data_IF_200233891549
#
_entry.id   IF_200233891549
#
_cell.length_a   1.000
_cell.length_b   1.000
_cell.length_c   1.000
_cell.angle_alpha   90.00
_cell.angle_beta   90.00
_cell.angle_gamma   90.00
#
_symmetry.space_group_name_H-M   'P 1'
#
loop_
_entity.id
_entity.type
_entity.pdbx_description
1 polymer ?
#
# COMPACT_ATOMS: atom_id res chain seq x y z
N UNK A 1 -11.04 -3.43 13.56
CA UNK A 1 -10.00 -4.64 13.37
C UNK A 1 -8.88 -5.04 14.19
N UNK A 2 -8.01 -3.92 13.77
CA UNK A 2 -6.87 -3.51 14.86
C UNK A 2 -6.64 -2.18 14.89
N UNK A 3 -6.42 -1.79 16.40
CA UNK A 3 -6.61 -0.67 17.13
C UNK A 3 -5.12 -0.52 18.12
N UNK A 4 -4.34 0.78 17.60
CA UNK A 4 -3.20 1.26 18.34
C UNK A 4 -3.90 2.72 19.05
N UNK A 5 -3.74 2.72 19.99
CA UNK A 5 -3.32 3.68 21.43
C UNK A 5 -2.31 4.13 22.15
N UNK A 6 -1.70 5.34 21.27
CA UNK A 6 -0.47 5.73 21.71
C UNK A 6 0.54 4.85 21.69
N UNK A 7 1.08 3.95 20.85
CA UNK A 7 1.93 3.14 20.83
C UNK A 7 3.27 3.49 21.23
N UNK A 8 4.44 3.02 21.73
CA UNK A 8 5.53 3.01 21.94
C UNK A 8 6.62 2.34 21.78
N UNK A 9 7.84 2.00 20.84
CA UNK A 9 8.65 1.30 20.92
C UNK A 9 10.11 2.19 20.91
N UNK A 10 10.61 1.75 22.05
CA UNK A 10 12.39 2.61 22.10
C UNK A 10 13.45 1.20 22.20
N UNK A 11 14.16 0.95 21.16
CA UNK A 11 15.21 0.46 21.70
C UNK A 11 16.76 0.80 22.10
N UNK A 12 17.52 0.56 23.24
CA UNK A 12 18.25 0.95 23.93
C UNK A 12 18.20 2.32 24.94
N UNK A 13 16.92 2.25 25.16
CA UNK A 13 16.24 3.38 25.85
C UNK A 13 16.46 4.52 25.28
N UNK A 14 17.09 4.76 24.30
CA UNK A 14 17.18 5.84 23.35
C UNK A 14 16.79 6.19 21.64
N UNK A 15 16.79 5.09 21.38
CA UNK A 15 15.73 5.34 19.48
C UNK A 15 14.86 4.96 19.57
N UNK A 16 13.43 5.87 19.25
CA UNK A 16 12.11 5.54 18.78
C UNK A 16 11.92 5.25 17.85
N UNK A 17 11.70 3.45 17.83
CA UNK A 17 11.18 3.04 16.62
C UNK A 17 9.69 3.55 15.86
N UNK A 18 9.13 3.37 17.32
CA UNK A 18 7.99 3.56 17.36
C UNK A 18 7.69 4.75 18.36
N UNK A 19 6.88 5.88 18.01
CA UNK A 19 6.58 7.19 18.68
C UNK A 19 4.99 7.64 18.91
N UNK A 20 4.58 7.53 19.73
CA UNK A 20 3.00 7.59 19.81
C UNK A 20 2.26 7.15 19.08
N UNK A 21 2.07 6.24 18.01
CA UNK A 21 1.90 5.80 16.80
C UNK A 21 0.07 5.42 17.61
N UNK A 22 -1.18 5.61 16.87
CA UNK A 22 -2.26 5.93 17.08
C UNK A 22 -2.39 5.69 15.47
N UNK A 23 -3.23 4.05 15.52
CA UNK A 23 -3.97 3.57 14.19
C UNK A 23 -5.25 2.86 14.36
N UNK A 24 -6.11 3.11 13.73
CA UNK A 24 -7.61 2.19 13.43
C UNK A 24 -7.25 1.46 12.24
N UNK A 25 -7.11 0.03 12.18
CA UNK A 25 -7.71 -0.52 10.67
C UNK A 25 -8.48 -1.59 11.12
N UNK A 26 -9.67 -0.99 9.85
CA UNK A 26 -11.05 -2.04 9.70
C UNK A 26 -11.09 -3.41 8.96
N UNK A 27 -12.24 -4.08 9.91
CA UNK A 27 -12.17 -5.22 9.21
C UNK A 27 -12.04 -5.70 7.57
N UNK A 28 -11.34 -6.12 7.24
CA UNK A 28 -11.79 -6.43 5.51
C UNK A 28 -10.88 -5.46 4.57
N UNK A 29 -10.30 -4.60 5.29
CA UNK A 29 -9.51 -3.45 4.27
C UNK A 29 -8.03 -4.14 4.09
N UNK A 30 -7.59 -3.42 2.89
CA UNK A 30 -5.80 -3.33 2.88
C UNK A 30 -5.19 -2.23 2.99
N UNK A 31 -4.56 -2.03 4.51
CA UNK A 31 -3.85 -1.31 5.02
C UNK A 31 -2.58 -1.04 5.05
N UNK A 32 -1.86 -0.15 3.90
CA UNK A 32 -0.70 0.08 4.01
C UNK A 32 0.08 1.08 4.92
N UNK A 33 1.40 0.68 5.49
CA UNK A 33 2.16 1.10 6.06
C UNK A 33 3.37 1.86 4.94
N UNK A 34 3.66 3.15 4.70
CA UNK A 34 5.08 3.63 3.67
C UNK A 34 5.66 4.51 4.34
N UNK A 35 6.86 4.35 4.04
CA UNK A 35 7.77 5.11 4.23
C UNK A 35 9.57 5.01 4.36
N UNK A 36 10.20 6.02 4.35
CA UNK A 36 11.92 5.85 3.76
C UNK A 36 12.30 4.55 4.58
N UNK A 37 13.11 4.04 4.12
CA UNK A 37 14.05 3.35 4.85
C UNK A 37 14.71 3.70 6.47
N UNK A 38 14.55 3.12 7.57
CA UNK A 38 14.58 3.28 8.91
C UNK A 38 13.33 4.22 9.54
N UNK A 39 12.38 4.57 8.98
CA UNK A 39 11.05 5.40 9.19
C UNK A 39 10.18 4.48 10.38
N UNK A 40 10.71 3.01 10.94
CA UNK A 40 9.64 2.06 12.07
C UNK A 40 8.88 1.39 11.58
N UNK A 41 8.72 1.24 10.21
CA UNK A 41 7.66 0.37 9.86
C UNK A 41 7.98 -1.34 9.99
N UNK A 42 9.23 -1.43 10.10
CA UNK A 42 8.94 -3.20 10.21
C UNK A 42 9.13 -3.66 11.94
N UNK A 43 8.94 -2.46 12.64
CA UNK A 43 9.01 -2.59 13.68
C UNK A 43 7.97 -2.57 14.36
N UNK A 44 6.88 -1.57 13.88
CA UNK A 44 5.20 -1.25 13.83
C UNK A 44 4.79 -2.75 13.29
N UNK A 45 4.76 -3.53 12.39
CA UNK A 45 4.15 -4.40 11.56
C UNK A 45 4.20 -5.81 12.98
N UNK A 46 5.82 -5.79 13.32
CA UNK A 46 6.02 -6.67 14.64
C UNK A 46 5.40 -6.77 15.88
N UNK A 47 5.32 -5.63 15.91
CA UNK A 47 4.09 -5.56 17.74
C UNK A 47 2.79 -5.91 17.41
N UNK A 48 2.11 -6.08 15.97
CA UNK A 48 1.01 -6.59 16.02
C UNK A 48 0.93 -8.36 16.15
N UNK A 49 2.07 -9.18 15.86
CA UNK A 49 2.12 -10.55 15.93
C UNK A 49 2.98 -10.86 17.18
N UNK A 50 3.53 -9.37 18.50
CA UNK A 50 4.38 -9.36 19.30
C UNK A 50 5.75 -10.47 18.76
N UNK A 51 6.27 -10.16 17.64
CA UNK A 51 7.57 -10.52 17.65
C UNK A 51 8.72 -9.38 18.36
N UNK A 52 7.74 -7.92 18.13
CA UNK A 52 8.47 -7.15 19.31
C UNK A 52 7.40 -7.01 20.10
N UNK A 53 8.19 -6.63 21.19
CA UNK A 53 7.44 -5.98 22.79
C UNK A 53 7.62 -4.42 22.48
N UNK A 54 6.28 -4.10 22.99
CA UNK A 54 6.06 -2.39 23.31
C UNK A 54 6.82 -2.22 24.31
N UNK A 55 6.97 -0.91 24.15
CA UNK A 55 7.89 -0.27 25.73
C UNK A 55 6.57 0.49 26.49
N UNK A 56 5.31 1.39 25.61
CA UNK A 56 4.05 1.52 26.49
C UNK A 56 3.01 1.85 25.04
N UNK A 57 2.23 2.36 25.52
CA UNK A 57 1.02 2.36 25.10
C UNK A 57 -0.09 0.83 24.57
N UNK A 58 -1.48 0.60 23.98
CA UNK A 58 -1.97 -0.23 23.58
C UNK A 58 -2.00 -0.90 22.32
N UNK A 59 -2.03 -2.31 22.18
CA UNK A 59 -2.33 -2.91 20.87
C UNK A 59 -3.99 -3.54 21.19
N UNK A 60 -4.71 -3.29 20.40
CA UNK A 60 -6.05 -4.30 20.44
C UNK A 60 -6.38 -5.06 18.79
N UNK A 61 -6.48 -6.17 18.81
CA UNK A 61 -6.66 -7.07 18.20
C UNK A 61 -7.61 -8.07 18.27
N UNK A 62 -8.92 -7.86 17.28
CA UNK A 62 -10.11 -8.24 17.40
C UNK A 62 -11.15 -7.91 18.67
N UNK A 63 -10.61 -6.53 19.62
CA UNK A 63 -10.90 -5.91 20.85
C UNK A 63 -10.25 -6.85 21.72
N UNK A 64 -9.07 -7.74 21.85
CA UNK A 64 -8.40 -8.34 23.05
C UNK A 64 -7.18 -7.60 22.58
N UNK A 65 -6.60 -6.88 24.04
CA UNK A 65 -5.31 -6.42 24.19
C UNK A 65 -4.40 -7.16 24.34
N UNK A 66 -3.37 -7.02 23.02
CA UNK A 66 -2.12 -8.23 23.15
C UNK A 66 -1.07 -7.96 24.05
N UNK A 67 -1.05 -6.73 24.84
CA UNK A 67 0.48 -6.43 25.35
C UNK A 67 0.19 -7.32 26.58
N UNK A 68 -1.53 -7.73 27.12
CA UNK A 68 -1.55 -8.06 28.08
C UNK A 68 -1.97 -9.83 28.20
N UNK A 69 -1.80 -10.24 27.45
CA UNK A 69 -1.53 -11.67 27.37
C UNK A 69 -0.61 -12.66 27.80
N UNK A 70 -1.11 -13.46 28.31
CA UNK A 70 -0.16 -14.57 28.50
C UNK A 70 0.70 -15.02 27.26
N UNK A 71 2.40 -15.36 27.92
CA UNK A 71 2.87 -15.92 26.30
C UNK A 71 2.15 -17.07 25.91
N UNK A 72 1.32 -17.81 26.38
CA UNK A 72 0.53 -19.39 25.97
C UNK A 72 -0.64 -18.55 24.94
N UNK A 73 -1.06 -17.35 25.55
CA UNK A 73 -2.77 -16.48 24.70
C UNK A 73 -1.86 -16.20 23.39
N UNK A 74 -0.48 -15.68 23.74
CA UNK A 74 0.00 -14.56 22.46
C UNK A 74 0.40 -15.64 21.02
N UNK A 75 0.56 -16.93 21.84
CA UNK A 75 1.14 -18.04 20.85
C UNK A 75 -0.40 -18.32 20.34
N UNK A 76 -1.00 -18.82 20.90
CA UNK A 76 -2.75 -18.61 20.05
C UNK A 76 -3.33 -17.78 19.36
N UNK A 77 -3.15 -16.85 20.03
CA UNK A 77 -3.60 -15.73 19.22
C UNK A 77 -2.26 -15.48 17.93
N UNK A 78 -1.62 -15.52 17.68
CA UNK A 78 -0.23 -15.67 16.50
C UNK A 78 -0.75 -16.64 15.30
N UNK A 79 -1.59 -18.02 15.72
CA UNK A 79 -1.66 -18.81 15.00
C UNK A 79 -3.31 -18.21 13.81
N UNK A 80 -3.56 -17.06 14.30
CA UNK A 80 -4.86 -16.18 13.63
C UNK A 80 -4.27 -15.24 13.04
N UNK A 81 -3.10 -14.75 13.20
CA UNK A 81 -2.02 -14.07 12.04
C UNK A 81 -0.82 -14.34 11.31
N UNK A 82 -1.53 -14.46 10.08
CA UNK A 82 -0.43 -14.61 8.91
C UNK A 82 0.89 -13.71 8.81
N UNK A 83 1.83 -14.16 8.68
CA UNK A 83 2.89 -13.45 8.70
C UNK A 83 3.89 -13.26 7.05
N UNK A 84 3.79 -12.56 6.02
CA UNK A 84 4.91 -12.91 4.94
C UNK A 84 6.06 -11.98 5.38
N UNK A 85 7.52 -12.52 5.25
CA UNK A 85 8.72 -12.15 5.34
C UNK A 85 9.26 -11.56 4.51
N UNK A 86 9.83 -10.08 4.63
CA UNK A 86 10.75 -9.70 3.20
C UNK A 86 11.66 -10.77 3.11
N UNK A 87 12.20 -11.46 3.54
CA UNK A 87 12.56 -13.09 2.98
C UNK A 87 11.80 -13.93 3.10
N UNK A 88 12.06 -14.47 2.34
CA UNK A 88 10.65 -15.78 1.80
C UNK A 88 10.73 -16.86 3.14
N UNK A 89 12.14 -16.85 3.89
CA UNK A 89 11.90 -17.67 5.62
C UNK A 89 11.02 -19.05 5.21
N UNK A 90 11.73 -19.61 3.84
CA UNK A 90 11.21 -21.19 3.56
C UNK A 90 12.26 -22.17 4.09
N UNK A 91 11.72 -23.21 4.85
CA UNK A 91 12.35 -24.56 5.47
C UNK A 91 13.39 -24.65 3.98
N UNK A 92 14.76 -24.45 3.80
CA UNK A 92 15.50 -25.42 2.77
C UNK A 92 15.33 -26.54 3.02
N UNK A 93 15.28 -27.53 3.83
CA UNK A 93 15.13 -28.72 4.15
C UNK A 93 13.66 -29.71 3.86
N UNK A 94 12.61 -28.62 3.75
CA UNK A 94 11.39 -29.23 3.47
C UNK A 94 11.00 -28.98 2.27
N UNK A 95 10.04 -29.75 1.35
CA UNK A 95 9.52 -29.51 -0.06
C UNK A 95 8.11 -28.03 0.21
N UNK A 96 7.57 -27.93 -0.75
CA UNK A 96 6.70 -26.79 -0.91
C UNK A 96 5.56 -27.28 0.26
N UNK A 97 5.08 -28.44 -0.32
CA UNK A 97 3.53 -29.48 0.73
C UNK A 97 4.60 -29.11 2.20
N UNK A 98 4.98 -29.52 2.33
CA UNK A 98 5.88 -29.63 3.72
C UNK A 98 6.31 -28.48 4.54
N UNK A 99 6.23 -27.28 3.94
CA UNK A 99 6.55 -25.67 4.34
C UNK A 99 5.22 -25.09 4.88
N UNK A 100 4.43 -25.27 3.64
CA UNK A 100 2.57 -25.13 3.66
C UNK A 100 2.12 -25.64 4.92
N UNK A 101 2.88 -26.94 4.88
CA UNK A 101 1.66 -28.10 6.13
C UNK A 101 2.54 -27.91 7.70
N UNK A 102 4.11 -27.22 7.53
CA UNK A 102 4.22 -26.91 8.96
C UNK A 102 3.69 -26.09 10.01
N UNK A 103 2.93 -25.10 9.62
CA UNK A 103 1.98 -24.52 10.86
C UNK A 103 0.98 -25.40 11.28
N UNK A 104 0.61 -26.19 10.24
CA UNK A 104 -0.59 -27.33 10.97
C UNK A 104 0.11 -28.32 11.44
N UNK A 105 1.10 -29.00 11.28
CA UNK A 105 1.52 -29.67 12.67
C UNK A 105 1.96 -29.43 13.88
N UNK A 106 2.43 -28.27 13.47
CA UNK A 106 2.77 -27.28 14.99
C UNK A 106 1.28 -27.31 15.58
N UNK A 107 0.17 -26.82 15.02
CA UNK A 107 -0.98 -26.74 15.90
C UNK A 107 -1.75 -28.32 16.23
N UNK A 108 -0.94 -29.27 15.58
CA UNK A 108 -1.60 -30.31 16.09
C UNK A 108 -2.43 -30.75 14.88
N UNK A 109 -2.70 -30.61 14.06
CA UNK A 109 -3.79 -31.31 13.14
C UNK A 109 -3.62 -32.61 12.78
N UNK A 110 -4.11 -33.72 11.92
CA UNK A 110 -4.30 -34.64 11.80
C UNK A 110 -3.73 -34.48 10.11
N UNK A 111 -2.75 -35.60 10.41
CA UNK A 111 -2.20 -35.70 8.49
C UNK A 111 -3.18 -35.84 7.50
N UNK A 112 -4.01 -36.39 7.41
CA UNK A 112 -5.48 -36.33 6.11
C UNK A 112 -5.98 -35.03 6.46
N UNK A 113 -6.11 -34.19 7.28
CA UNK A 113 -6.71 -32.78 7.28
C UNK A 113 -5.38 -31.64 6.86
N UNK A 114 -4.38 -32.21 7.07
CA UNK A 114 -2.80 -31.28 6.65
C UNK A 114 -2.90 -31.23 5.00
N UNK A 115 -3.00 -32.93 4.68
CA UNK A 115 -2.93 -33.25 2.85
C UNK A 115 -3.88 -32.25 2.48
N UNK A 116 -4.96 -32.39 2.31
CA UNK A 116 -6.34 -31.65 1.97
C UNK A 116 -6.37 -30.36 2.36
N UNK A 117 -5.64 -29.78 3.62
CA UNK A 117 -6.00 -28.15 3.82
C UNK A 117 -4.29 -27.46 2.86
N UNK A 118 -3.35 -28.10 2.68
CA UNK A 118 -2.03 -27.94 2.34
C UNK A 118 -2.24 -28.24 0.31
N UNK A 119 -3.16 -28.87 -0.26
CA UNK A 119 -4.02 -29.10 -1.70
C UNK A 119 -4.33 -28.09 -2.04
N UNK A 120 -5.82 -27.46 -1.00
CA UNK A 120 -6.49 -26.08 -1.40
C UNK A 120 -5.74 -25.08 -1.63
N UNK A 121 -4.60 -25.08 -0.35
CA UNK A 121 -3.66 -23.62 -0.50
C UNK A 121 -2.53 -23.81 -1.84
N UNK A 122 -2.69 -25.20 -2.18
CA UNK A 122 -1.68 -24.70 -3.53
C UNK A 122 -2.10 -24.62 -4.88
N UNK A 123 -3.44 -24.95 -4.73
CA UNK A 123 -4.44 -24.38 -5.72
C UNK A 123 -4.75 -22.71 -6.29
N UNK A 124 -4.83 -22.45 -4.47
CA UNK A 124 -5.18 -20.94 -4.38
C UNK A 124 -3.75 -20.46 -4.98
N UNK A 125 -3.04 -20.79 -4.58
CA UNK A 125 -1.64 -19.76 -5.14
C UNK A 125 -0.97 -20.75 -6.51
N UNK A 126 -1.90 -21.03 -7.19
CA UNK A 126 -1.51 -21.11 -8.67
C UNK A 126 -0.24 -22.47 -8.54
N UNK A 127 0.17 -23.32 -7.59
CA UNK A 127 1.36 -24.20 -7.84
C UNK A 127 0.82 -25.92 -6.96
N UNK A 128 0.00 -26.44 -7.90
CA UNK A 128 -0.54 -27.32 -7.94
C UNK A 128 0.87 -28.57 -8.17
N UNK A 129 1.06 -28.69 -9.29
CA UNK A 129 2.51 -29.12 -10.07
C UNK A 129 3.69 -28.88 -9.26
N UNK A 130 3.85 -28.01 -8.49
CA UNK A 130 4.98 -27.90 -7.64
C UNK A 130 5.71 -28.16 -6.10
N UNK A 131 4.32 -29.20 -5.72
CA UNK A 131 4.26 -29.48 -4.18
C UNK A 131 5.30 -30.04 -3.90
N UNK A 132 5.92 -30.81 -4.46
CA UNK A 132 7.26 -32.06 -3.98
C UNK A 132 8.44 -31.15 -4.40
N UNK A 133 8.53 -30.00 -4.80
CA UNK A 133 9.61 -29.57 -4.89
C UNK A 133 10.71 -28.63 -3.64
N UNK A 134 11.45 -28.61 -3.72
CA UNK A 134 12.56 -27.82 -2.81
C UNK A 134 12.35 -26.46 -2.96
N UNK A 135 12.25 -25.76 -1.45
CA UNK A 135 12.82 -24.00 -2.29
C UNK A 135 13.62 -24.14 -3.08
N UNK A 136 15.03 -24.73 -3.61
CA UNK A 136 15.95 -24.31 -4.06
C UNK A 136 15.62 -24.17 -5.93
N UNK A 137 14.73 -25.14 -5.76
CA UNK A 137 13.81 -25.40 -7.25
C UNK A 137 12.98 -24.63 -7.80
N UNK A 138 12.73 -23.27 -7.14
CA UNK A 138 11.85 -22.48 -7.27
C UNK A 138 12.43 -21.04 -7.47
N UNK A 139 11.46 -20.22 -8.61
CA UNK A 139 12.01 -18.94 -8.73
C UNK A 139 11.38 -17.73 -7.57
N UNK A 140 11.96 -16.56 -7.61
CA UNK A 140 11.24 -15.60 -6.38
C UNK A 140 10.20 -15.70 -6.44
N UNK A 141 8.87 -15.20 -7.21
CA UNK A 141 7.57 -15.30 -7.34
C UNK A 141 7.04 -16.56 -6.59
N UNK A 142 7.70 -17.58 -6.94
CA UNK A 142 6.76 -19.43 -6.80
C UNK A 142 7.38 -18.96 -5.11
N UNK A 143 8.41 -18.64 -4.61
CA UNK A 143 9.08 -18.80 -3.09
C UNK A 143 8.08 -17.96 -2.28
N UNK A 144 7.67 -16.92 -3.26
CA UNK A 144 6.78 -15.91 -2.70
C UNK A 144 5.36 -16.49 -1.90
N UNK A 145 4.90 -16.89 -3.06
CA UNK A 145 3.12 -17.66 -3.25
C UNK A 145 3.03 -18.86 -2.15
N UNK A 146 4.61 -19.48 -1.49
CA UNK A 146 4.45 -20.65 -1.09
C UNK A 146 5.07 -20.40 0.57
N UNK A 147 5.23 -18.64 0.28
CA UNK A 147 5.14 -17.94 1.71
C UNK A 147 4.07 -17.53 2.15
N UNK A 148 2.86 -16.95 0.82
CA UNK A 148 1.89 -16.95 0.97
C UNK A 148 0.75 -17.90 1.85
N UNK A 149 0.84 -18.87 0.81
CA UNK A 149 0.32 -20.37 1.11
C UNK A 149 0.40 -20.89 2.39
N UNK A 150 1.77 -20.71 3.21
CA UNK A 150 1.88 -21.04 4.72
C UNK A 150 1.58 -20.46 5.35
N UNK A 151 1.74 -18.82 5.17
CA UNK A 151 0.92 -17.98 6.02
C UNK A 151 -0.61 -17.79 6.41
N UNK A 152 -1.70 -18.46 5.43
CA UNK A 152 -2.45 -18.77 5.53
C UNK A 152 -3.18 -20.29 6.03
N UNK A 153 -1.97 -21.42 5.94
CA UNK A 153 -2.41 -22.50 6.45
C UNK A 153 -3.88 -22.05 7.71
N UNK A 154 -3.24 -22.26 8.72
CA UNK A 154 -3.88 -21.91 9.99
C UNK A 154 -5.37 -20.72 10.03
N UNK A 155 -5.80 -20.50 8.94
CA UNK A 155 -6.88 -19.86 8.69
C UNK A 155 -6.87 -18.66 8.96
N UNK A 156 -6.22 -17.88 9.03
CA UNK A 156 -5.62 -16.18 9.67
C UNK A 156 -6.56 -15.83 9.26
N UNK A 157 -7.30 -14.23 10.60
CA UNK A 157 -8.14 -13.60 10.25
C UNK A 157 -7.51 -11.96 9.51
N UNK A 158 -6.22 -12.33 9.75
CA UNK A 158 -5.01 -11.03 9.36
C UNK A 158 -3.82 -11.51 8.94
N UNK A 159 -3.91 -10.67 7.29
CA UNK A 159 -2.51 -11.43 6.92
C UNK A 159 -1.42 -9.83 6.99
N UNK A 160 -0.12 -9.84 7.55
CA UNK A 160 0.69 -8.95 7.53
C UNK A 160 1.87 -9.77 6.63
N UNK A 161 2.54 -8.46 5.57
CA UNK A 161 3.42 -7.84 4.67
C UNK A 161 4.37 -7.50 5.05
N UNK A 162 5.32 -7.73 5.13
CA UNK A 162 6.90 -6.64 5.67
C UNK A 162 7.33 -7.10 4.34
N UNK A 163 7.34 -5.69 3.36
CA UNK A 163 7.98 -6.09 2.08
C UNK A 163 8.60 -7.16 1.19
N UNK A 164 7.35 -7.79 1.11
CA UNK A 164 7.01 -9.02 0.49
C UNK A 164 7.24 -9.06 -1.41
N UNK A 165 7.42 -8.09 -1.43
CA UNK A 165 7.14 -7.83 -2.99
C UNK A 165 8.43 -7.21 -3.51
N UNK A 166 9.47 -6.58 -2.68
CA UNK A 166 11.00 -6.50 -2.67
C UNK A 166 11.96 -6.27 -3.69
N UNK A 167 11.97 -7.87 -3.50
CA UNK A 167 13.07 -8.81 -3.71
C UNK A 167 12.70 -9.45 -5.60
N UNK A 168 11.77 -9.00 -6.04
CA UNK A 168 10.79 -9.54 -7.45
C UNK A 168 10.70 -8.20 -8.25
N UNK A 169 10.96 -9.00 -9.71
CA UNK A 169 10.59 -8.41 -10.54
C UNK A 169 8.94 -7.36 -10.71
N UNK A 170 8.76 -6.39 -11.62
CA UNK A 170 7.86 -5.52 -11.56
C UNK A 170 6.26 -6.60 -12.06
N UNK A 171 6.79 -7.55 -12.87
CA UNK A 171 5.93 -8.53 -13.58
C UNK A 171 5.37 -9.11 -12.61
N UNK A 172 6.40 -9.99 -11.51
CA UNK A 172 5.87 -10.96 -10.70
C UNK A 172 5.54 -9.95 -9.37
N UNK A 173 6.06 -8.69 -8.82
CA UNK A 173 4.95 -8.25 -8.37
C UNK A 173 3.48 -8.00 -8.38
N UNK A 174 3.15 -7.25 -9.61
CA UNK A 174 1.69 -7.57 -10.17
C UNK A 174 0.97 -8.74 -9.75
N UNK A 175 1.63 -9.40 -10.53
CA UNK A 175 1.30 -10.71 -10.10
C UNK A 175 0.99 -10.99 -8.50
N UNK A 176 1.80 -10.90 -7.46
CA UNK A 176 1.45 -11.48 -6.38
C UNK A 176 0.60 -10.39 -5.45
N UNK A 177 0.92 -8.99 -5.92
CA UNK A 177 -0.38 -8.01 -5.30
C UNK A 177 -1.80 -8.41 -5.51
N UNK A 178 -1.97 -8.68 -6.99
CA UNK A 178 -2.98 -9.13 -7.52
C UNK A 178 -3.87 -10.54 -6.62
N UNK A 179 -3.42 -11.96 -6.39
CA UNK A 179 -2.95 -12.84 -5.67
C UNK A 179 -3.49 -12.34 -4.20
N UNK A 180 -2.85 -11.43 -3.36
CA UNK A 180 -3.12 -10.94 -2.42
C UNK A 180 -4.62 -10.44 -2.60
N UNK A 181 -4.92 -9.28 -3.02
CA UNK A 181 -5.79 -8.84 -3.49
C UNK A 181 -7.23 -9.76 -3.52
N UNK A 182 -7.16 -11.02 -4.23
CA UNK A 182 -8.19 -11.71 -4.79
C UNK A 182 -8.41 -12.80 -2.79
N UNK A 183 -7.09 -13.10 -2.59
CA UNK A 183 -7.41 -13.63 -1.16
C UNK A 183 -8.24 -12.82 -0.59
N UNK A 184 -7.28 -11.89 -0.51
CA UNK A 184 -8.60 -10.73 0.46
C UNK A 184 -10.07 -11.16 0.24
N UNK A 185 -10.31 -10.49 -0.63
CA UNK A 185 -11.80 -10.72 -0.93
C UNK A 185 -12.05 -11.76 -0.50
N UNK A 186 -11.65 -12.72 -0.99
CA UNK A 186 -12.30 -14.32 -0.86
C UNK A 186 -12.22 -14.94 0.37
N UNK A 187 -11.46 -14.65 1.10
CA UNK A 187 -11.60 -14.94 2.89
C UNK A 187 -11.74 -13.83 3.62
N UNK A 188 -12.36 -12.71 3.45
CA UNK A 188 -12.61 -11.82 4.59
C UNK A 188 -11.49 -11.05 5.32
N UNK A 189 -10.46 -11.41 4.28
CA UNK A 189 -9.49 -11.12 5.56
C UNK A 189 -9.04 -9.61 5.45
N UNK A 190 -8.14 -9.48 6.78
CA UNK A 190 -7.59 -7.81 7.03
C UNK A 190 -5.96 -7.90 6.89
N UNK A 191 -5.59 -6.99 5.22
CA UNK A 191 -4.46 -7.00 5.74
C UNK A 191 -3.88 -6.11 5.81
N UNK A 192 -2.33 -6.25 6.42
CA UNK A 192 -1.56 -4.99 6.78
C UNK A 192 -0.22 -5.08 5.98
N UNK A 193 -0.03 -4.25 4.97
CA UNK A 193 1.41 -4.08 4.32
C UNK A 193 2.35 -3.04 4.78
N UNK A 194 3.72 -3.14 4.75
CA UNK A 194 4.76 -2.67 4.54
C UNK A 194 5.26 -2.60 3.43
N UNK A 195 5.26 -1.05 2.89
CA UNK A 195 6.43 -1.05 1.93
C UNK A 195 6.99 0.03 1.64
N UNK A 196 8.10 0.29 0.68
CA UNK A 196 9.01 1.70 0.37
C UNK A 196 8.56 1.93 -1.07
N UNK A 197 7.39 1.05 -1.84
CA UNK A 197 7.23 1.46 -3.13
C UNK A 197 5.73 2.12 -3.22
N UNK A 198 5.34 3.37 -3.93
CA UNK A 198 4.18 3.95 -3.56
C UNK A 198 3.44 3.68 -4.63
N UNK A 199 3.99 2.47 -5.55
CA UNK A 199 3.09 1.89 -7.04
C UNK A 199 2.12 0.52 -6.11
N UNK A 200 2.94 -0.10 -5.24
CA UNK A 200 2.33 -0.95 -4.66
C UNK A 200 1.32 -0.60 -3.67
N UNK A 201 1.26 0.69 -2.80
CA UNK A 201 0.16 1.08 -2.14
C UNK A 201 -1.40 1.07 -3.02
N UNK A 202 -0.71 1.90 -4.23
CA UNK A 202 -1.58 2.66 -5.22
C UNK A 202 -2.26 1.39 -5.80
N UNK A 203 -1.76 0.58 -6.09
CA UNK A 203 -2.54 -1.11 -6.64
C UNK A 203 -3.59 -1.94 -5.85
N UNK A 204 -3.27 -1.89 -4.51
CA UNK A 204 -4.14 -2.38 -3.71
C UNK A 204 -4.57 -1.97 -2.28
N UNK A 205 -4.58 -1.13 -1.69
CA UNK A 205 -4.23 -0.31 -0.68
C UNK A 205 -5.75 0.37 -0.50
N UNK A 206 -6.65 -0.07 0.60
CA UNK A 206 -7.54 0.75 0.97
C UNK A 206 -7.62 2.19 1.35
N UNK A 207 -6.62 1.91 2.64
CA UNK A 207 -6.20 3.25 3.69
C UNK A 207 -4.48 3.16 3.34
N UNK A 208 -4.22 4.19 3.65
CA UNK A 208 -2.44 3.89 3.91
C UNK A 208 -2.11 5.21 5.30
N UNK A 209 -0.84 4.60 6.41
CA UNK A 209 -0.35 5.44 7.00
C UNK A 209 1.05 5.68 6.06
N UNK A 210 1.64 6.97 6.04
CA UNK A 210 2.52 7.71 6.12
C UNK A 210 3.72 7.75 7.46
N UNK A 211 4.96 7.10 7.77
CA UNK A 211 5.37 6.90 8.26
C UNK A 211 7.00 7.77 8.15
N UNK A 212 7.32 8.55 9.02
CA UNK A 212 8.63 9.13 9.42
C UNK A 212 9.30 9.14 10.84
N UNK A 213 10.67 8.46 11.27
CA UNK A 213 11.13 8.57 11.90
C UNK A 213 10.61 8.13 13.70
N UNK A 214 9.80 7.33 13.02
CA UNK A 214 8.83 6.30 14.14
C UNK A 214 7.73 6.84 14.58
N UNK A 215 7.06 7.94 13.92
CA UNK A 215 5.51 8.76 13.98
C UNK A 215 5.01 8.58 12.71
N UNK A 216 3.64 8.36 12.51
CA UNK A 216 2.85 8.50 11.56
C UNK A 216 2.29 10.20 11.22
N UNK A 217 2.94 10.40 10.21
CA UNK A 217 2.77 11.87 9.74
C UNK A 217 1.51 11.94 9.36
N UNK A 218 0.91 11.16 8.57
CA UNK A 218 -0.20 11.15 7.56
C UNK A 218 -0.92 10.23 7.38
N UNK A 219 -2.15 10.07 7.51
CA UNK A 219 -2.92 8.46 7.25
C UNK A 219 -4.61 9.12 6.97
N UNK A 220 -4.99 8.15 5.85
CA UNK A 220 -5.91 8.02 5.06
C UNK A 220 -6.24 7.50 4.25
N UNK A 221 -7.45 7.28 3.47
CA UNK A 221 -7.60 6.70 2.08
C UNK A 221 -6.50 7.51 1.30
N UNK A 222 -6.11 5.59 0.63
CA UNK A 222 -5.59 5.98 -0.12
C UNK A 222 -5.41 6.81 -1.38
N UNK A 223 -6.45 7.29 -1.82
CA UNK A 223 -7.27 8.14 -3.15
C UNK A 223 -6.72 9.55 -2.43
N UNK A 224 -7.11 10.13 -1.02
CA UNK A 224 -6.89 10.99 -0.51
C UNK A 224 -5.19 11.81 -0.70
N UNK A 225 -4.67 10.36 0.16
CA UNK A 225 -3.41 10.68 0.23
C UNK A 225 -2.48 11.00 -1.14
N UNK A 226 -2.83 10.30 -2.10
CA UNK A 226 -2.56 10.72 -4.01
C UNK A 226 -2.74 11.82 -4.03
N UNK A 227 -3.32 12.48 -3.82
CA UNK A 227 -4.08 13.80 -4.41
C UNK A 227 -4.05 15.34 -3.88
N UNK A 228 -3.92 14.77 -2.19
CA UNK A 228 -3.70 16.03 -1.60
C UNK A 228 -3.03 15.70 -0.51
N UNK A 229 -1.55 15.59 -0.50
CA UNK A 229 -0.65 15.09 0.20
C UNK A 229 -0.38 16.44 1.20
N UNK A 230 -0.80 16.22 2.75
CA UNK A 230 -0.16 17.39 3.58
C UNK A 230 1.21 17.66 4.00
N UNK A 231 1.78 16.44 3.93
CA UNK A 231 3.20 16.28 4.85
C UNK A 231 4.34 16.25 3.23
N UNK A 232 5.26 17.32 3.83
CA UNK A 232 6.24 17.23 2.61
C UNK A 232 6.81 16.17 2.24
N UNK A 233 7.00 15.00 3.18
CA UNK A 233 7.47 13.14 3.56
C UNK A 233 6.55 13.04 2.70
N UNK A 234 5.42 12.89 2.70
CA UNK A 234 4.21 12.19 1.69
C UNK A 234 4.41 12.74 0.12
N UNK A 235 4.60 14.17 -0.16
CA UNK A 235 4.95 14.80 -1.36
C UNK A 235 6.10 14.21 -2.20
N UNK A 236 7.10 14.06 -1.23
CA UNK A 236 8.45 13.15 -1.99
C UNK A 236 8.06 12.07 -1.78
N UNK A 237 7.74 11.43 -1.63
CA UNK A 237 7.18 9.82 -1.60
C UNK A 237 6.42 9.94 -3.04
N UNK A 238 5.37 10.57 -3.32
CA UNK A 238 4.93 10.32 -4.16
C UNK A 238 5.17 10.99 -5.54
N UNK A 239 6.15 11.86 -5.52
CA UNK A 239 6.96 12.47 -6.48
C UNK A 239 8.04 11.69 -6.89
N UNK A 240 8.48 10.52 -6.52
CA UNK A 240 9.20 9.23 -7.07
C UNK A 240 8.47 8.52 -8.01
N UNK A 241 6.98 8.81 -8.12
CA UNK A 241 5.89 8.21 -9.24
C UNK A 241 6.14 9.50 -10.31
N UNK A 242 6.94 9.57 -11.51
CA UNK A 242 7.63 9.72 -12.85
C UNK A 242 7.68 11.22 -12.73
N UNK A 243 8.61 11.90 -12.06
CA UNK A 243 8.56 13.06 -11.87
C UNK A 243 9.45 13.94 -13.16
N UNK A 244 8.97 13.01 -14.62
CA UNK A 244 10.09 13.03 -15.70
C UNK A 244 9.47 14.76 -16.10
N UNK A 245 8.16 15.05 -15.75
CA UNK A 245 7.39 16.14 -16.61
C UNK A 245 7.65 17.58 -16.39
N UNK A 246 8.72 17.83 -14.86
CA UNK A 246 8.79 19.12 -14.55
C UNK A 246 10.30 19.95 -14.86
N UNK A 247 10.73 18.84 -15.43
CA UNK A 247 12.34 19.34 -16.06
C UNK A 247 11.99 19.77 -17.24
N UNK A 248 11.04 19.33 -18.10
CA UNK A 248 10.46 19.13 -19.55
C UNK A 248 9.84 21.00 -19.54
N UNK A 249 8.86 21.21 -18.43
CA UNK A 249 8.11 22.13 -18.41
C UNK A 249 9.27 23.70 -18.30
N UNK A 250 10.23 24.06 -17.93
CA UNK A 250 11.22 24.79 -17.20
C UNK A 250 11.50 25.28 -18.88
N UNK A 251 11.20 24.67 -19.85
CA UNK A 251 11.50 25.24 -21.01
C UNK A 251 10.75 26.21 -21.88
N UNK A 252 9.20 25.60 -21.48
CA UNK A 252 8.45 25.84 -22.38
C UNK A 252 7.48 27.33 -21.45
N UNK A 253 7.64 28.11 -20.37
CA UNK A 253 7.55 28.56 -19.62
C UNK A 253 7.59 30.50 -21.08
N UNK A 254 6.39 30.66 -21.01
CA UNK A 254 5.79 31.88 -22.25
C UNK A 254 5.21 32.99 -21.21
N UNK A 255 5.60 33.92 -21.22
CA UNK A 255 5.23 35.23 -20.96
C UNK A 255 3.67 35.41 -21.36
N UNK A 256 2.98 35.46 -20.36
CA UNK A 256 1.28 35.75 -20.51
C UNK A 256 0.39 34.22 -20.66
N UNK A 257 1.25 32.96 -20.91
CA UNK A 257 0.42 31.90 -20.79
C UNK A 257 0.79 31.32 -19.32
N UNK A 258 -0.27 30.65 -18.67
CA UNK A 258 -0.39 29.99 -17.73
C UNK A 258 -0.21 28.73 -17.75
N UNK A 259 0.77 27.63 -17.03
CA UNK A 259 0.94 26.34 -16.75
C UNK A 259 0.76 26.12 -15.25
N UNK A 260 -0.89 24.81 -15.45
CA UNK A 260 -1.52 24.36 -14.57
C UNK A 260 -1.68 22.95 -14.26
N UNK A 261 -1.18 22.52 -13.26
CA UNK A 261 -1.72 20.84 -13.09
C UNK A 261 -3.22 20.81 -12.35
N UNK A 262 -3.87 19.94 -13.45
CA UNK A 262 -4.76 19.46 -13.42
C UNK A 262 -4.98 18.09 -12.63
N UNK A 263 -6.24 17.75 -11.44
CA UNK A 263 -5.96 16.75 -11.26
C UNK A 263 -7.77 16.42 -10.88
N UNK A 264 -7.64 15.33 -11.81
CA UNK A 264 -8.92 14.41 -11.67
C UNK A 264 -9.02 13.51 -10.87
N UNK A 265 -10.65 13.73 -10.83
CA UNK A 265 -10.91 12.43 -9.37
C UNK A 265 -12.43 11.95 -9.82
N UNK A 266 -12.79 10.33 -9.96
CA UNK A 266 -13.58 9.82 -9.91
C UNK A 266 -14.23 9.95 -11.53
N UNK A 267 -15.60 10.06 -11.18
CA UNK A 267 -16.62 10.47 -12.58
C UNK A 267 -16.12 12.02 -13.37
N UNK A 268 -15.26 12.94 -12.46
CA UNK A 268 -14.98 13.93 -13.55
C UNK A 268 -14.14 13.28 -14.34
N UNK A 269 -13.46 12.48 -14.28
CA UNK A 269 -11.95 12.24 -15.17
C UNK A 269 -12.63 11.80 -16.41
N UNK A 270 -14.45 11.51 -16.71
CA UNK A 270 -15.11 10.46 -17.91
C UNK A 270 -15.28 12.40 -18.61
N UNK A 271 -15.14 13.32 -18.15
CA UNK A 271 -16.11 14.27 -18.46
C UNK A 271 -15.25 14.87 -19.17
N UNK A 272 -15.66 15.98 -20.45
CA UNK A 272 -15.00 16.67 -21.48
C UNK A 272 -14.45 18.16 -20.96
N UNK A 273 -14.27 18.16 -19.81
CA UNK A 273 -13.48 19.63 -19.25
C UNK A 273 -12.67 20.51 -19.59
N UNK A 274 -11.33 19.92 -20.52
CA UNK A 274 -10.98 20.77 -21.40
C UNK A 274 -11.65 21.07 -22.01
N UNK A 275 -12.29 20.72 -23.30
CA UNK A 275 -13.07 21.35 -24.33
C UNK A 275 -14.34 21.88 -23.81
N UNK A 276 -14.84 21.77 -22.98
CA UNK A 276 -16.02 22.57 -21.92
C UNK A 276 -14.93 24.29 -21.45
N UNK A 277 -13.53 24.07 -21.23
CA UNK A 277 -13.06 25.38 -20.57
C UNK A 277 -12.75 26.12 -21.98
N UNK A 278 -12.02 25.34 -23.34
CA UNK A 278 -12.04 26.30 -24.27
C UNK A 278 -13.07 26.91 -25.11
N UNK A 279 -14.13 26.09 -24.77
CA UNK A 279 -15.53 26.97 -25.71
C UNK A 279 -16.00 28.20 -24.65
N UNK A 280 -16.31 27.88 -23.21
CA UNK A 280 -16.95 28.60 -22.48
C UNK A 280 -16.14 30.13 -22.05
N UNK A 281 -14.81 29.77 -22.10
CA UNK A 281 -13.59 31.10 -21.95
C UNK A 281 -13.54 31.13 -23.40
N UNK A 282 -12.74 30.71 -24.24
CA UNK A 282 -12.51 31.52 -25.31
C UNK A 282 -11.00 31.33 -25.44
N UNK A 283 -10.68 30.24 -24.79
CA UNK A 283 -8.78 29.99 -25.06
C UNK A 283 -8.50 28.89 -25.65
N UNK A 284 -7.31 28.54 -25.78
CA UNK A 284 -6.21 27.24 -26.11
C UNK A 284 -6.09 26.89 -24.90
N UNK A 285 -6.20 25.76 -25.00
CA UNK A 285 -5.46 24.51 -24.10
C UNK A 285 -4.45 23.61 -24.95
N UNK A 286 -3.40 23.90 -24.05
CA UNK A 286 -1.89 22.77 -24.91
C UNK A 286 -1.68 21.75 -23.51
N UNK A 287 -1.69 20.28 -24.01
CA UNK A 287 -1.79 19.49 -23.27
C UNK A 287 -0.28 19.10 -23.30
N UNK A 288 0.74 19.49 -22.28
CA UNK A 288 2.28 19.11 -22.02
C UNK A 288 2.34 18.11 -21.54
N UNK A 289 2.01 17.16 -20.77
CA UNK A 289 1.70 16.01 -20.01
C UNK A 289 0.82 15.80 -19.25
N UNK A 290 0.44 14.41 -19.19
CA UNK A 290 -0.22 14.07 -18.18
C UNK A 290 -0.51 12.07 -17.93
N UNK A 291 -0.54 11.76 -16.97
CA UNK A 291 -1.12 10.74 -16.68
C UNK A 291 -2.47 10.19 -16.08
N UNK A 292 -3.04 9.37 -16.55
CA UNK A 292 -4.19 8.57 -16.14
C UNK A 292 -4.25 7.11 -15.28
N UNK A 293 -4.92 6.78 -14.46
CA UNK A 293 -4.95 5.69 -13.64
C UNK A 293 -5.98 5.23 -13.06
N UNK A 294 -6.14 3.57 -12.78
CA UNK A 294 -7.27 3.25 -12.15
C UNK A 294 -6.78 2.88 -10.64
N UNK A 295 -7.40 3.85 -9.82
CA UNK A 295 -7.20 3.97 -8.51
C UNK A 295 -8.41 3.31 -8.02
N UNK A 296 -8.87 1.70 -7.09
CA UNK A 296 -9.74 0.82 -6.15
C UNK A 296 -11.04 1.21 -7.15
N UNK A 297 -10.70 1.31 -8.81
CA UNK A 297 -12.07 1.40 -9.41
C UNK A 297 -12.48 2.64 -10.36
N UNK A 298 -11.92 3.94 -9.20
CA UNK A 298 -11.90 5.16 -9.72
C UNK A 298 -10.51 6.06 -10.66
N UNK A 299 -11.19 6.52 -11.67
CA UNK A 299 -10.09 7.04 -12.71
C UNK A 299 -9.42 8.07 -12.02
N UNK A 300 -8.38 8.05 -11.72
CA UNK A 300 -7.46 9.35 -10.76
C UNK A 300 -6.49 9.83 -12.00
N UNK A 301 -6.70 10.60 -11.87
CA UNK A 301 -5.22 11.50 -13.15
C UNK A 301 -4.75 12.65 -12.76
N UNK A 302 -3.69 13.24 -13.74
CA UNK A 302 -3.48 14.73 -13.77
C UNK A 302 -3.11 14.60 -15.06
N UNK A 303 -3.18 16.51 -14.86
CA UNK A 303 -2.79 17.13 -17.22
C UNK A 303 -2.29 18.25 -16.72
N UNK A 304 -1.27 18.42 -17.03
CA UNK A 304 -0.17 19.75 -16.68
C UNK A 304 -0.57 19.85 -18.08
N UNK A 305 -1.20 21.20 -18.27
CA UNK A 305 -1.68 21.98 -19.63
C UNK A 305 -0.89 23.71 -19.44
N UNK A 306 -0.67 23.93 -20.46
CA UNK A 306 -0.80 25.40 -20.94
C UNK A 306 -1.87 26.01 -21.34
N UNK A 307 -2.28 27.52 -20.72
CA UNK A 307 -3.47 27.81 -20.95
C UNK A 307 -2.58 29.02 -21.54
N UNK A 308 -3.80 28.96 -22.69
CA UNK A 308 -3.37 30.54 -23.78
C UNK A 308 -4.00 31.41 -24.53
N UNK A 309 -4.26 32.37 -24.32
CA UNK A 309 -5.15 33.64 -24.60
C UNK A 309 -4.95 34.81 -23.14
N UNK A 310 -6.29 35.56 -23.43
CA UNK A 310 -6.12 36.72 -22.61
C UNK A 310 -6.04 35.94 -21.14
N UNK A 311 -5.32 36.99 -20.30
CA UNK A 311 -4.80 36.75 -19.18
C UNK A 311 -6.21 36.12 -18.02
N UNK A 312 -7.02 37.38 -17.91
CA UNK A 312 -8.29 37.23 -17.46
C UNK A 312 -9.10 36.67 -17.74
N UNK A 313 -9.22 35.46 -18.77
CA UNK A 313 -10.04 34.64 -19.22
C UNK A 313 -9.25 32.90 -19.09
N UNK A 314 -7.85 33.14 -18.32
CA UNK A 314 -7.33 32.26 -18.17
C UNK A 314 -7.58 32.14 -16.26
N UNK A 315 -7.69 33.18 -15.71
CA UNK A 315 -8.29 32.84 -14.23
C UNK A 315 -9.42 32.66 -14.31
N UNK A 316 -10.61 33.14 -15.23
CA UNK A 316 -11.96 32.63 -15.00
C UNK A 316 -11.91 31.09 -15.17
N UNK A 317 -11.14 30.52 -16.21
CA UNK A 317 -10.89 29.11 -16.38
C UNK A 317 -10.12 28.09 -15.06
N UNK A 318 -9.14 28.51 -14.86
CA UNK A 318 -8.48 28.13 -13.16
C UNK A 318 -9.93 28.07 -11.97
N UNK A 319 -10.62 29.26 -12.04
CA UNK A 319 -11.40 29.48 -11.01
C UNK A 319 -12.82 28.49 -11.84
N UNK A 320 -13.10 28.20 -12.64
CA UNK A 320 -14.07 27.21 -12.93
C UNK A 320 -13.61 25.71 -13.14
N UNK A 321 -12.51 25.01 -13.21
CA UNK A 321 -11.72 24.18 -12.53
C UNK A 321 -12.08 23.43 -11.27
N UNK A 322 -11.78 24.33 -10.21
CA UNK A 322 -11.92 24.21 -8.51
C UNK A 322 -13.47 23.90 -8.76
N UNK A 323 -14.71 24.84 -9.46
CA UNK A 323 -16.14 24.60 -9.35
C UNK A 323 -16.57 23.61 -9.77
N UNK A 324 -15.82 22.60 -10.71
CA UNK A 324 -16.25 21.08 -10.94
C UNK A 324 -15.56 20.09 -10.81
N UNK A 325 -15.03 20.32 -9.44
CA UNK A 325 -14.55 19.38 -8.85
C UNK A 325 -13.39 18.71 -9.12
N UNK A 326 -12.32 19.63 -10.25
CA UNK A 326 -11.04 19.21 -10.73
C UNK A 326 -9.84 19.98 -9.91
N UNK A 327 -9.03 19.41 -9.40
CA UNK A 327 -8.08 19.79 -8.21
C UNK A 327 -7.54 20.72 -9.59
N UNK A 328 -6.78 22.13 -8.80
CA UNK A 328 -5.69 22.51 -9.81
C UNK A 328 -4.76 23.15 -9.08
N UNK A 329 -3.71 23.46 -9.16
CA UNK A 329 -1.97 24.08 -9.00
C UNK A 329 -1.63 24.41 -9.95
N UNK A 330 -1.05 25.52 -9.65
CA UNK A 330 -0.34 26.75 -10.54
C UNK A 330 0.86 26.76 -10.62
N UNK A 331 1.85 25.75 -11.64
CA UNK A 331 2.98 25.57 -11.51
C UNK A 331 3.90 26.99 -12.33
N UNK A 332 2.94 27.56 -13.03
CA UNK A 332 3.33 28.84 -13.74
C UNK A 332 2.48 30.05 -14.07
N UNK A 333 2.50 31.57 -13.46
CA UNK A 333 1.54 32.40 -13.45
C UNK A 333 1.41 33.17 -14.59
N UNK A 334 2.35 32.94 -15.50
CA UNK A 334 2.50 33.91 -17.07
C UNK A 334 3.06 35.11 -16.87
N UNK A 335 3.84 36.16 -15.74
CA UNK A 335 4.76 36.25 -15.09
C UNK A 335 6.05 36.27 -14.83
#
# INVERSE_FOLDING_TARGET
MIVLEKVNKVYNDTFYAVKDVSLDIEKGEIFGIIGLSGAGKSSLIRLFNGLEEMTSGKIKIEGVNISELSKKDLLNKRKKIGMIFQHFNLLKSRTVKENIGFPLEIDGWKKKDIEKRVEELLLLVELEDKGDFYPCQLSGGQKQRVAIARALANNPKILLSDEATSALDPKTTKSILKLIKDIQKKMDLTVVLITHQMEVIREICDRVAVMSRGEVIESGKTYEIFLNPKSDITKELISYVPLQEEEEIKYIKKPGNKIVKLMFLGAVAGDPILSKAVKNFGLDINVLSGAMDLLSGMVIGHLIVELMGDMEKQNKAITWFQSVDVGVEVIYNGI
#
